data_IF_025688368334
#
_entry.id   IF_025688368334
#
_cell.length_a   1.000
_cell.length_b   1.000
_cell.length_c   1.000
_cell.angle_alpha   90.00
_cell.angle_beta   90.00
_cell.angle_gamma   90.00
#
_symmetry.space_group_name_H-M   'P 1'
#
loop_
_entity.id
_entity.type
_entity.pdbx_description
1 polymer ?
#
# COMPACT_ATOMS: atom_id res chain seq x y z
N UNK A 1 -36.11 8.57 -7.85
CA UNK A 1 -34.79 6.95 -7.63
C UNK A 1 -34.72 6.79 -6.69
N UNK A 2 -35.07 5.10 -6.36
CA UNK A 2 -34.87 4.87 -4.96
C UNK A 2 -33.39 4.67 -4.66
N UNK A 3 -33.11 4.92 -3.73
CA UNK A 3 -31.72 4.98 -2.77
C UNK A 3 -31.35 4.02 -3.01
N UNK A 4 -30.32 3.31 -3.15
CA UNK A 4 -29.66 2.18 -2.93
C UNK A 4 -28.80 2.06 -1.45
N UNK A 5 -29.07 1.40 -0.58
CA UNK A 5 -28.26 1.22 0.62
C UNK A 5 -27.67 0.01 1.17
N UNK A 6 -26.42 0.25 1.32
CA UNK A 6 -25.53 -0.59 2.17
C UNK A 6 -25.06 -0.53 3.42
N UNK A 7 -25.12 -1.54 4.27
CA UNK A 7 -24.65 -1.32 5.75
C UNK A 7 -23.46 -2.40 5.89
N UNK A 8 -21.66 -2.12 6.08
CA UNK A 8 -20.81 -2.36 5.97
C UNK A 8 -20.30 -2.26 7.24
N UNK A 9 -19.44 -3.52 7.66
CA UNK A 9 -18.57 -3.19 9.03
C UNK A 9 -17.82 -2.13 8.68
N UNK A 10 -17.74 -1.44 9.58
CA UNK A 10 -16.40 -0.34 9.83
C UNK A 10 -15.12 -0.59 9.54
N UNK A 11 -14.69 -0.31 8.26
CA UNK A 11 -13.43 -0.34 7.43
C UNK A 11 -11.91 -0.45 7.27
N UNK A 12 -11.23 -1.01 7.45
CA UNK A 12 -9.86 -1.39 7.59
C UNK A 12 -8.73 -0.25 6.12
N UNK A 13 -7.99 0.29 6.63
CA UNK A 13 -7.17 0.86 5.34
C UNK A 13 -6.07 -0.26 5.52
N UNK A 14 -5.58 -1.20 4.74
CA UNK A 14 -3.96 -1.88 4.69
C UNK A 14 -3.12 -0.94 4.24
N UNK A 15 -3.24 0.07 3.88
CA UNK A 15 -2.15 0.48 3.12
C UNK A 15 -2.03 2.67 3.17
N UNK A 16 -1.33 3.41 3.93
CA UNK A 16 -1.46 4.64 4.43
C UNK A 16 -0.54 5.18 4.62
N UNK A 17 -0.30 6.25 3.56
CA UNK A 17 0.58 7.44 4.38
C UNK A 17 -0.02 8.56 4.55
N UNK A 18 0.22 8.94 6.31
CA UNK A 18 -0.20 9.69 6.75
C UNK A 18 0.84 11.24 6.86
N UNK A 19 2.01 10.87 6.09
CA UNK A 19 3.06 12.05 6.24
C UNK A 19 3.05 12.64 8.04
N UNK A 20 3.67 13.56 8.24
CA UNK A 20 4.04 14.04 9.46
C UNK A 20 3.63 15.26 9.47
N UNK A 21 4.28 15.79 10.91
CA UNK A 21 3.74 17.41 11.46
C UNK A 21 2.74 17.94 10.75
N UNK A 22 2.66 19.21 10.28
CA UNK A 22 1.18 19.71 10.13
C UNK A 22 0.10 18.86 8.95
N UNK A 23 0.81 18.10 8.20
CA UNK A 23 0.04 17.55 7.48
C UNK A 23 -1.16 16.35 8.10
N UNK A 24 -0.34 15.98 9.56
CA UNK A 24 -0.99 14.97 9.94
C UNK A 24 -2.62 15.78 10.72
N UNK A 25 -2.90 17.30 10.79
CA UNK A 25 -4.06 17.58 11.45
C UNK A 25 -5.11 17.40 9.97
N UNK A 26 -4.65 17.36 8.60
CA UNK A 26 -5.64 17.26 7.59
C UNK A 26 -5.80 15.47 7.42
N UNK A 27 -4.63 14.50 7.18
CA UNK A 27 -4.42 13.76 6.73
C UNK A 27 -5.49 12.62 7.82
N UNK A 28 -4.81 12.59 9.12
CA UNK A 28 -5.30 11.99 9.78
C UNK A 28 -7.11 12.05 10.53
N UNK A 29 -7.78 13.05 10.45
CA UNK A 29 -9.57 13.39 10.32
C UNK A 29 -9.54 12.89 8.60
N UNK A 30 -9.27 12.76 8.05
CA UNK A 30 -9.68 12.39 6.74
C UNK A 30 -9.76 10.55 7.19
N UNK A 31 -8.85 10.15 7.57
CA UNK A 31 -8.72 8.75 7.46
C UNK A 31 -10.12 8.43 8.50
N UNK A 32 -9.97 8.88 9.74
CA UNK A 32 -10.23 8.23 10.73
C UNK A 32 -12.03 8.26 10.37
N UNK A 33 -12.57 9.79 10.09
CA UNK A 33 -13.82 9.74 9.39
C UNK A 33 -14.25 7.94 8.76
N UNK A 34 -13.70 7.34 7.79
CA UNK A 34 -14.14 6.33 7.00
C UNK A 34 -13.62 4.99 7.61
N UNK A 35 -12.65 4.86 8.11
CA UNK A 35 -11.40 3.78 8.82
C UNK A 35 -11.35 3.61 10.03
N UNK A 36 -11.36 1.84 10.62
CA UNK A 36 -11.15 1.69 12.06
C UNK A 36 -9.99 1.54 12.28
N UNK A 37 -9.19 0.62 11.59
CA UNK A 37 -7.86 0.87 11.43
C UNK A 37 -6.86 1.54 10.11
N UNK A 38 -6.24 1.32 10.37
CA UNK A 38 -5.38 1.34 9.00
C UNK A 38 -3.44 1.11 9.30
N UNK A 39 -2.96 0.70 8.41
CA UNK A 39 -0.86 -0.32 8.11
C UNK A 39 -0.88 1.46 7.75
N UNK A 40 0.21 2.22 8.36
CA UNK A 40 0.77 3.37 8.55
C UNK A 40 1.96 3.03 7.91
N UNK A 41 2.31 3.25 6.87
CA UNK A 41 4.15 3.42 6.15
C UNK A 41 5.34 4.18 6.48
N UNK A 42 6.18 3.72 6.79
CA UNK A 42 7.29 4.06 7.35
C UNK A 42 8.49 5.06 6.58
N UNK A 43 8.09 5.49 5.33
CA UNK A 43 8.48 6.40 4.46
C UNK A 43 8.58 7.65 5.27
N UNK A 44 8.29 8.21 5.99
CA UNK A 44 9.09 9.43 6.71
C UNK A 44 10.40 9.95 6.12
N UNK A 45 10.72 10.98 6.65
CA UNK A 45 12.36 11.32 6.44
C UNK A 45 12.60 11.89 8.19
N UNK A 46 13.55 11.28 8.41
CA UNK A 46 13.91 10.21 7.88
C UNK A 46 13.24 8.69 8.29
N UNK A 47 13.60 7.28 7.40
CA UNK A 47 12.56 6.60 7.76
C UNK A 47 12.21 6.30 9.01
N UNK A 48 11.18 5.34 9.26
CA UNK A 48 10.60 4.39 10.73
C UNK A 48 11.13 3.23 10.91
N UNK A 49 12.57 2.99 11.57
CA UNK A 49 13.52 2.08 11.19
C UNK A 49 13.28 1.11 12.89
N UNK A 50 13.26 1.78 13.51
CA UNK A 50 12.65 1.31 15.32
C UNK A 50 11.49 1.21 15.70
N UNK A 51 11.13 0.26 16.39
CA UNK A 51 9.82 0.13 17.56
C UNK A 51 9.74 1.51 17.71
N UNK A 52 10.72 2.22 18.97
CA UNK A 52 10.35 3.53 19.60
C UNK A 52 10.17 4.40 18.61
N UNK A 53 10.65 4.56 17.53
CA UNK A 53 10.32 5.81 16.25
C UNK A 53 9.01 5.32 15.83
N UNK A 54 8.57 4.62 15.65
CA UNK A 54 7.21 4.11 15.56
C UNK A 54 5.94 3.91 16.35
N UNK A 55 6.33 3.72 17.48
CA UNK A 55 5.49 4.44 18.90
C UNK A 55 5.79 5.91 18.85
N UNK A 56 6.81 6.47 18.66
CA UNK A 56 7.02 8.08 19.31
C UNK A 56 5.83 8.26 18.07
N UNK A 57 6.22 8.31 16.62
CA UNK A 57 5.15 8.58 15.55
C UNK A 57 3.55 8.46 16.03
N UNK A 58 3.69 7.04 16.12
CA UNK A 58 2.15 6.36 16.70
C UNK A 58 0.89 7.81 17.32
N UNK A 59 1.77 7.77 18.58
CA UNK A 59 1.83 9.23 19.06
C UNK A 59 1.59 10.53 18.78
N UNK A 60 1.88 10.82 17.55
CA UNK A 60 1.69 12.31 17.06
C UNK A 60 0.60 11.87 16.31
N UNK A 61 0.13 10.68 15.29
CA UNK A 61 -0.96 10.51 14.65
C UNK A 61 -2.47 10.20 15.65
N UNK A 62 -2.13 9.90 17.01
CA UNK A 62 -3.02 9.95 18.18
C UNK A 62 -3.68 11.50 18.60
N UNK A 63 -2.45 12.23 18.82
CA UNK A 63 -2.45 13.10 19.11
C UNK A 63 -3.63 14.49 18.17
N UNK A 64 -3.31 13.81 16.38
CA UNK A 64 -3.81 14.86 15.92
C UNK A 64 -5.43 14.26 15.64
N UNK A 65 -5.76 13.65 16.14
CA UNK A 65 -7.58 12.45 15.87
C UNK A 65 -8.26 13.66 16.30
N UNK A 66 -9.88 13.70 15.60
CA UNK A 66 -10.37 14.32 16.21
C UNK A 66 -10.97 13.59 17.41
N UNK A 67 -11.93 14.63 18.29
CA UNK A 67 -12.63 14.14 19.46
C UNK A 67 -13.54 13.00 19.18
N UNK A 68 -13.76 12.08 20.01
CA UNK A 68 -14.70 11.04 19.48
C UNK A 68 -14.86 10.44 18.44
N UNK A 69 -13.10 10.02 18.11
CA UNK A 69 -12.87 9.16 17.30
C UNK A 69 -12.28 8.43 17.29
N UNK A 70 -12.59 6.49 17.20
CA UNK A 70 -12.05 5.50 17.58
C UNK A 70 -11.70 5.15 16.00
N UNK A 71 -9.69 5.24 15.83
CA UNK A 71 -9.18 5.03 15.09
C UNK A 71 -8.24 3.96 15.67
N UNK A 72 -6.93 3.37 15.22
CA UNK A 72 -6.21 2.66 15.41
C UNK A 72 -5.22 2.54 14.52
N UNK A 73 -4.10 3.62 14.59
CA UNK A 73 -3.10 3.84 13.70
C UNK A 73 -2.51 2.03 13.82
N UNK A 74 -2.42 1.39 12.62
CA UNK A 74 -1.14 0.21 13.02
C UNK A 74 0.02 0.16 12.52
N UNK A 75 1.51 0.38 12.98
CA UNK A 75 2.35 0.92 12.43
C UNK A 75 3.51 -0.08 12.00
N UNK A 76 4.46 0.51 11.06
CA UNK A 76 5.29 -0.79 10.32
C UNK A 76 6.67 -0.05 10.42
N UNK A 77 7.40 -0.91 10.07
CA UNK A 77 8.87 -0.50 10.26
C UNK A 77 9.63 -0.43 8.65
N UNK A 78 10.47 0.46 8.20
CA UNK A 78 10.75 0.78 6.80
C UNK A 78 12.06 -0.30 7.01
N UNK A 79 12.26 -1.76 5.95
CA UNK A 79 13.03 -2.60 5.69
C UNK A 79 14.54 -1.78 5.04
N UNK A 80 15.87 -2.04 5.54
CA UNK A 80 16.91 -1.55 5.32
C UNK A 80 17.78 -2.63 5.16
N UNK A 81 19.12 -2.17 3.67
CA UNK A 81 20.17 -3.51 4.17
C UNK A 81 20.30 -3.39 5.91
N UNK A 82 20.51 -2.57 6.52
CA UNK A 82 20.84 -3.09 8.25
C UNK A 82 19.98 -2.56 9.10
N UNK A 83 18.31 -3.17 8.50
CA UNK A 83 17.76 -3.29 9.52
C UNK A 83 18.34 -3.82 10.85
N UNK A 84 18.61 -3.87 11.99
CA UNK A 84 18.80 -5.06 13.63
C UNK A 84 17.52 -5.56 13.50
N UNK A 85 18.51 -7.00 13.92
CA UNK A 85 17.30 -8.02 14.16
C UNK A 85 16.56 -7.84 15.33
N UNK A 86 17.26 -7.51 16.10
CA UNK A 86 16.71 -6.86 17.94
C UNK A 86 15.49 -6.03 17.67
N UNK A 87 15.31 -5.21 16.27
CA UNK A 87 14.46 -4.61 16.45
C UNK A 87 12.79 -5.87 15.72
N UNK A 88 13.15 -6.70 14.77
CA UNK A 88 11.95 -7.48 14.64
C UNK A 88 12.08 -8.15 16.07
N UNK A 89 12.89 -8.43 16.56
CA UNK A 89 12.06 -9.18 18.28
C UNK A 89 11.29 -8.33 18.97
N UNK A 90 11.62 -6.82 19.07
CA UNK A 90 11.40 -6.05 19.76
C UNK A 90 9.36 -5.78 19.17
N UNK A 91 9.43 -6.08 17.47
CA UNK A 91 8.13 -5.48 16.77
C UNK A 91 7.48 -6.97 17.10
N UNK A 92 7.98 -8.14 17.02
CA UNK A 92 6.77 -9.35 17.50
C UNK A 92 6.20 -9.30 18.89
N UNK A 93 6.75 -8.69 20.12
CA UNK A 93 5.79 -8.60 21.25
C UNK A 93 5.06 -6.79 21.18
N UNK A 94 5.29 -5.88 20.37
CA UNK A 94 4.52 -4.60 20.20
C UNK A 94 3.52 -5.11 19.62
N UNK A 95 1.77 -4.69 20.23
CA UNK A 95 0.68 -5.09 19.45
C UNK A 95 0.64 -3.86 18.71
N UNK A 96 1.30 -2.68 18.64
CA UNK A 96 1.08 -1.47 17.63
C UNK A 96 2.01 -1.64 16.55
N UNK A 97 2.75 -2.35 16.13
CA UNK A 97 3.77 -2.31 15.16
C UNK A 97 3.62 -3.63 14.49
N UNK A 98 3.25 -3.87 13.22
CA UNK A 98 2.21 -5.33 13.08
C UNK A 98 2.93 -6.01 12.45
N UNK A 99 3.90 -5.11 10.99
CA UNK A 99 4.64 -5.52 9.36
C UNK A 99 5.76 -5.19 9.72
N UNK A 100 6.26 -4.79 8.51
CA UNK A 100 7.98 -4.34 7.81
C UNK A 100 7.96 -4.03 6.43
N UNK A 101 7.81 -3.01 5.88
CA UNK A 101 7.44 -2.77 4.30
C UNK A 101 8.84 -2.37 4.00
N UNK A 102 8.70 -3.33 2.70
CA UNK A 102 9.89 -3.23 1.57
C UNK A 102 9.56 -2.12 0.86
N UNK A 103 11.02 -1.54 0.79
CA UNK A 103 10.93 -0.55 -0.87
C UNK A 103 11.84 -1.01 -1.52
N UNK A 104 12.46 -1.72 -2.89
CA UNK A 104 13.27 -1.43 -3.70
C UNK A 104 13.98 0.52 -3.07
N UNK A 105 15.26 0.26 -3.07
CA UNK A 105 16.39 1.52 -3.03
C UNK A 105 15.45 2.82 -4.30
N UNK A 106 15.41 3.48 -4.27
CA UNK A 106 14.67 4.96 -5.32
C UNK A 106 13.49 3.95 -6.23
N UNK A 107 12.72 3.08 -5.62
CA UNK A 107 11.68 2.89 -6.30
C UNK A 107 10.51 4.10 -6.12
N UNK A 108 10.29 4.66 -5.55
CA UNK A 108 9.39 6.17 -5.19
C UNK A 108 9.13 6.74 -3.85
N UNK A 109 8.75 7.43 -3.38
CA UNK A 109 8.82 8.78 -2.62
C UNK A 109 9.33 8.15 -1.22
N UNK A 110 10.55 9.04 -1.08
CA UNK A 110 11.74 8.51 0.14
C UNK A 110 12.16 7.31 0.09
N UNK A 111 12.36 6.61 -0.99
CA UNK A 111 13.09 5.25 -0.70
C UNK A 111 14.25 4.83 -1.03
N UNK A 112 15.23 5.83 -1.06
CA UNK A 112 16.51 6.39 -0.93
C UNK A 112 17.09 5.43 -0.10
N UNK A 113 17.02 5.15 1.55
CA UNK A 113 17.02 3.98 1.84
C UNK A 113 16.81 2.75 2.05
N UNK A 114 15.85 2.84 0.94
CA UNK A 114 15.43 1.26 0.35
C UNK A 114 16.53 0.00 0.67
N UNK A 115 16.05 -1.33 0.17
CA UNK A 115 16.77 -2.41 0.03
C UNK A 115 17.56 -2.41 -1.13
N UNK A 116 18.92 -2.44 -1.13
CA UNK A 116 19.57 -2.58 -2.28
C UNK A 116 19.74 -4.16 -3.06
N UNK A 117 19.43 -5.17 -2.86
CA UNK A 117 19.20 -6.28 -3.17
C UNK A 117 18.66 -7.03 -2.05
N UNK A 118 17.90 -7.95 -2.25
CA UNK A 118 16.76 -9.12 -1.61
C UNK A 118 18.10 -9.88 -0.71
N UNK A 119 18.60 -10.36 -1.34
CA UNK A 119 19.86 -11.29 -0.85
C UNK A 119 20.55 -10.74 0.49
N UNK A 120 20.67 -9.48 0.10
CA UNK A 120 21.13 -8.54 1.99
C UNK A 120 20.00 -8.77 2.95
N UNK A 121 18.80 -8.73 2.83
CA UNK A 121 18.01 -8.65 3.79
C UNK A 121 17.42 -10.45 4.41
N UNK A 122 17.92 -11.11 3.35
CA UNK A 122 17.56 -12.28 3.76
C UNK A 122 17.45 -12.61 5.29
N UNK A 123 18.69 -12.45 6.01
CA UNK A 123 18.81 -12.83 7.69
C UNK A 123 17.62 -12.18 8.04
N UNK A 124 17.32 -10.92 7.70
CA UNK A 124 15.70 -10.30 8.51
C UNK A 124 14.39 -11.32 8.01
N UNK A 125 14.29 -11.27 6.80
CA UNK A 125 13.02 -12.20 5.99
C UNK A 125 13.19 -13.41 6.47
N UNK A 126 14.02 -14.41 7.33
CA UNK A 126 14.27 -15.73 8.12
C UNK A 126 13.53 -15.34 9.70
N UNK A 127 14.11 -14.08 9.73
CA UNK A 127 13.55 -13.74 11.39
C UNK A 127 12.29 -13.51 11.40
N UNK A 128 11.87 -12.60 10.04
CA UNK A 128 9.83 -12.70 9.90
C UNK A 128 9.30 -13.72 9.20
N UNK A 129 9.74 -14.36 8.61
CA UNK A 129 8.99 -15.68 8.61
C UNK A 129 9.00 -16.73 9.96
N UNK A 130 9.95 -17.08 10.76
CA UNK A 130 9.95 -17.69 12.11
C UNK A 130 8.92 -16.75 12.81
N UNK A 131 8.78 -15.44 13.04
CA UNK A 131 8.37 -15.25 14.10
C UNK A 131 6.25 -14.47 13.46
N UNK A 132 6.13 -14.90 12.05
CA UNK A 132 4.65 -14.90 11.43
C UNK A 132 4.84 -13.18 11.20
N UNK A 133 6.01 -12.47 11.11
CA UNK A 133 5.65 -10.92 10.76
C UNK A 133 5.37 -10.73 9.26
N UNK A 134 4.48 -10.20 8.88
CA UNK A 134 3.99 -9.84 7.26
C UNK A 134 5.68 -8.96 7.06
N UNK A 135 6.04 -9.13 5.46
CA UNK A 135 6.25 -8.66 4.71
C UNK A 135 5.38 -7.74 3.66
N UNK A 136 5.37 -6.61 3.64
CA UNK A 136 4.52 -5.53 2.67
C UNK A 136 5.65 -4.89 1.66
N UNK A 137 5.32 -5.15 0.30
CA UNK A 137 6.58 -4.89 -0.67
C UNK A 137 5.71 -3.58 -1.36
N UNK A 138 6.61 -2.97 -1.84
CA UNK A 138 6.31 -2.54 -3.00
C UNK A 138 7.39 -3.18 -4.44
N UNK A 139 6.62 -3.81 -4.67
CA UNK A 139 6.92 -4.38 -5.92
C UNK A 139 7.64 -4.19 -7.48
N UNK A 140 8.16 -2.69 -7.39
CA UNK A 140 8.64 -2.74 -8.71
C UNK A 140 10.14 -3.34 -9.08
N UNK A 141 10.97 -3.48 -9.83
CA UNK A 141 12.54 -3.09 -9.75
C UNK A 141 12.80 -1.70 -10.59
N UNK A 142 13.81 -0.96 -10.45
CA UNK A 142 14.22 0.17 -10.31
C UNK A 142 15.60 0.55 -11.48
N UNK A 143 15.44 -0.40 -11.89
CA UNK A 143 16.79 -0.56 -13.55
C UNK A 143 16.46 0.49 -14.40
N UNK A 144 17.16 1.44 -14.38
CA UNK A 144 16.86 2.41 -15.42
C UNK A 144 16.48 1.93 -16.90
N UNK A 145 16.93 1.13 -17.46
CA UNK A 145 16.97 0.34 -18.95
C UNK A 145 15.70 -0.07 -18.98
N UNK A 146 14.54 -0.63 -17.92
CA UNK A 146 13.37 -1.03 -17.45
C UNK A 146 12.31 -0.29 -17.57
N UNK A 147 11.37 -0.12 -19.01
CA UNK A 147 10.06 0.70 -18.49
C UNK A 147 9.38 0.79 -17.37
N UNK A 148 8.90 1.85 -17.02
CA UNK A 148 8.29 2.09 -16.02
C UNK A 148 6.48 1.62 -15.92
N UNK A 149 6.18 0.92 -17.08
CA UNK A 149 5.08 0.26 -17.19
C UNK A 149 5.48 -1.50 -16.83
N UNK A 150 6.63 -2.24 -16.87
CA UNK A 150 7.52 -3.13 -16.84
C UNK A 150 7.78 -3.51 -15.55
N UNK A 151 7.60 -2.49 -14.88
CA UNK A 151 8.50 -2.62 -13.64
C UNK A 151 7.81 -3.81 -12.75
N UNK A 152 7.04 -3.63 -12.63
CA UNK A 152 6.04 -4.72 -11.49
C UNK A 152 6.22 -6.02 -12.22
N UNK A 153 6.34 -5.96 -13.15
CA UNK A 153 6.25 -7.63 -14.17
C UNK A 153 7.62 -8.19 -13.60
N UNK A 154 8.33 -7.15 -13.58
CA UNK A 154 9.90 -7.58 -13.62
C UNK A 154 10.48 -8.27 -12.35
N UNK A 155 9.71 -7.44 -11.24
CA UNK A 155 9.66 -7.45 -9.77
C UNK A 155 9.15 -9.31 -9.94
N UNK A 156 8.16 -9.06 -10.10
CA UNK A 156 7.25 -10.93 -9.72
C UNK A 156 8.51 -11.69 -10.36
N UNK A 157 9.10 -11.53 -11.34
CA UNK A 157 9.63 -12.56 -12.26
C UNK A 157 11.53 -12.89 -11.61
N UNK A 158 11.64 -11.68 -11.51
CA UNK A 158 13.28 -11.66 -10.70
C UNK A 158 13.64 -11.80 -9.31
N UNK A 159 12.46 -11.26 -8.49
CA UNK A 159 12.48 -11.48 -6.92
C UNK A 159 11.39 -12.10 -6.48
N UNK A 160 10.26 -11.59 -6.62
CA UNK A 160 9.21 -12.08 -5.40
C UNK A 160 9.12 -14.30 -5.84
N UNK A 161 9.34 -14.38 -7.46
CA UNK A 161 9.01 -15.77 -7.50
C UNK A 161 10.13 -16.41 -6.97
N UNK A 162 11.98 -15.76 -6.87
CA UNK A 162 12.86 -16.64 -6.40
C UNK A 162 12.33 -16.38 -4.78
N UNK A 163 12.14 -15.26 -4.59
CA UNK A 163 11.61 -15.63 -2.77
C UNK A 163 10.61 -16.28 -2.28
N UNK A 164 9.71 -16.38 -3.18
CA UNK A 164 8.40 -17.10 -2.46
C UNK A 164 9.06 -18.26 -2.68
N UNK A 165 9.74 -19.37 -3.30
CA UNK A 165 10.05 -20.63 -3.71
C UNK A 165 11.59 -20.87 -2.69
N UNK A 166 12.20 -19.52 -2.34
CA UNK A 166 13.05 -19.62 -0.85
C UNK A 166 12.51 -19.85 1.01
N UNK A 167 11.39 -19.25 0.29
CA UNK A 167 11.35 -18.47 1.82
C UNK A 167 9.39 -18.56 1.58
N UNK A 168 8.60 -20.00 1.30
CA UNK A 168 7.17 -20.10 1.04
C UNK A 168 6.55 -19.66 2.66
N UNK A 169 7.13 -19.98 4.15
CA UNK A 169 6.46 -19.61 5.38
C UNK A 169 6.24 -17.86 5.55
N UNK A 170 6.92 -16.87 4.87
CA UNK A 170 6.95 -15.79 4.70
C UNK A 170 5.73 -15.55 4.61
N UNK A 171 4.90 -14.37 5.36
CA UNK A 171 3.62 -13.94 5.00
C UNK A 171 3.92 -12.64 4.08
N UNK A 172 3.51 -12.24 2.92
CA UNK A 172 3.73 -11.43 2.05
C UNK A 172 2.35 -11.28 1.73
N UNK A 173 2.74 -9.24 1.76
CA UNK A 173 1.57 -8.80 0.95
C UNK A 173 1.98 -7.78 -0.01
N UNK A 174 1.76 -8.56 -1.40
CA UNK A 174 2.04 -6.92 -2.36
C UNK A 174 1.51 -6.23 -2.52
N UNK A 175 1.96 -4.85 -2.40
CA UNK A 175 0.99 -3.94 -2.46
C UNK A 175 0.64 -3.20 -3.78
N UNK A 176 -0.47 -2.72 -3.55
CA UNK A 176 -0.96 -1.66 -4.23
C UNK A 176 -0.77 -2.36 -5.98
N UNK A 177 -1.52 -3.23 -6.29
CA UNK A 177 -0.90 -4.35 -7.48
C UNK A 177 -1.26 -3.46 -8.46
N UNK A 178 -0.84 -3.08 -9.96
CA UNK A 178 -1.23 -2.56 -10.87
C UNK A 178 -1.31 -3.35 -12.58
N UNK A 179 -1.12 -4.62 -12.23
CA UNK A 179 -0.96 -5.44 -13.41
C UNK A 179 -1.89 -6.79 -13.64
N UNK A 180 -2.70 -7.17 -14.73
CA UNK A 180 -3.09 -8.75 -14.43
C UNK A 180 -2.26 -9.56 -14.24
N UNK A 181 -0.62 -9.27 -14.49
CA UNK A 181 0.20 -10.80 -14.15
C UNK A 181 0.39 -10.51 -12.58
N UNK A 182 0.58 -9.50 -11.89
CA UNK A 182 0.47 -9.58 -10.37
C UNK A 182 -1.36 -10.13 -9.66
N UNK A 183 -2.40 -10.06 -10.55
CA UNK A 183 -3.27 -10.38 -10.53
C UNK A 183 -2.94 -12.02 -10.25
N UNK A 184 -2.93 -12.30 -11.39
CA UNK A 184 -2.97 -13.82 -11.75
C UNK A 184 -1.48 -14.61 -10.63
N UNK A 185 -0.28 -14.12 -10.56
CA UNK A 185 0.48 -14.52 -9.80
C UNK A 185 -0.23 -14.16 -8.06
N UNK A 186 -0.48 -13.66 -7.59
CA UNK A 186 -1.66 -13.71 -6.16
C UNK A 186 -2.32 -14.70 -6.27
N UNK A 187 -3.29 -15.14 -7.27
CA UNK A 187 -4.63 -16.23 -7.26
C UNK A 187 -3.52 -17.25 -6.98
N UNK A 188 -2.42 -17.58 -7.59
CA UNK A 188 -1.58 -18.99 -7.83
C UNK A 188 -1.15 -19.05 -6.79
N UNK A 189 -0.34 -18.17 -5.81
CA UNK A 189 0.15 -18.89 -4.35
C UNK A 189 -0.98 -18.86 -3.75
N UNK A 190 0.04 -19.63 -2.26
CA UNK A 190 -0.29 -20.04 -1.38
C UNK A 190 -1.10 -19.07 -0.17
N UNK A 191 -1.91 -18.52 0.72
CA UNK A 191 -2.89 -18.20 1.46
C UNK A 191 -1.39 -17.13 2.24
N UNK A 192 -0.50 -17.45 2.24
CA UNK A 192 0.61 -16.46 2.71
C UNK A 192 1.19 -15.44 1.61
N UNK A 193 -0.05 -15.09 0.78
CA UNK A 193 0.79 -14.42 -0.35
C UNK A 193 -0.96 -12.91 -0.85
N UNK A 194 -1.11 -12.54 -0.28
CA UNK A 194 -1.76 -11.51 -0.36
C UNK A 194 -1.15 -10.13 -1.27
N UNK A 195 -2.60 -9.48 -1.89
CA UNK A 195 -2.41 -8.24 -2.36
C UNK A 195 -3.68 -6.64 -1.64
N UNK A 196 -2.92 -5.85 -1.89
CA UNK A 196 -3.56 -4.49 -1.44
C UNK A 196 -4.01 -4.15 -2.86
N UNK A 197 -5.34 -3.71 -3.30
CA UNK A 197 -5.42 -2.94 -4.67
C UNK A 197 -6.36 -1.24 -4.08
N UNK A 198 -5.92 -0.46 -5.32
CA UNK A 198 -5.88 0.86 -4.46
C UNK A 198 -7.24 1.39 -5.50
N UNK A 199 -8.03 2.70 -4.59
CA UNK A 199 -9.13 2.80 -5.95
C UNK A 199 -8.83 3.47 -6.83
N UNK A 200 -7.45 4.10 -7.18
CA UNK A 200 -7.58 5.10 -7.76
C UNK A 200 -6.86 4.18 -9.59
N UNK A 201 -6.15 2.70 -9.01
CA UNK A 201 -6.16 2.09 -9.51
C UNK A 201 -7.32 1.16 -10.14
N UNK A 202 -8.32 0.88 -9.41
CA UNK A 202 -9.46 0.86 -10.27
C UNK A 202 -10.38 1.64 -10.97
N UNK A 203 -10.31 3.37 -10.66
CA UNK A 203 -10.67 3.74 -11.20
C UNK A 203 -9.96 4.39 -12.51
N UNK A 204 -9.04 4.77 -12.34
CA UNK A 204 -7.74 5.01 -13.39
C UNK A 204 -7.18 4.27 -14.57
N UNK A 205 -6.99 4.55 -15.20
CA UNK A 205 -5.59 4.08 -16.48
C UNK A 205 -4.70 4.82 -17.00
N UNK A 206 -3.50 4.33 -17.51
CA UNK A 206 -2.90 5.54 -17.99
C UNK A 206 -3.73 6.92 -19.15
N UNK A 207 -4.38 6.53 -19.78
CA UNK A 207 -5.30 7.11 -20.58
C UNK A 207 -5.58 8.38 -19.31
N UNK A 208 -5.81 8.14 -18.41
CA UNK A 208 -6.36 9.70 -17.58
C UNK A 208 -5.17 10.43 -17.21
N UNK A 209 -3.87 9.86 -17.10
CA UNK A 209 -2.53 10.07 -17.10
C UNK A 209 -1.99 11.28 -17.83
N UNK A 210 -1.95 10.89 -19.36
CA UNK A 210 -1.82 11.10 -20.54
C UNK A 210 -2.56 11.27 -21.57
N UNK A 211 -3.64 11.08 -21.70
CA UNK A 211 -4.30 11.64 -22.74
C UNK A 211 -4.66 12.85 -22.70
N UNK A 212 -4.81 13.76 -24.11
CA UNK A 212 -5.32 14.75 -24.26
C UNK A 212 -4.05 16.04 -23.13
N UNK A 213 -3.27 15.87 -22.74
CA UNK A 213 -2.45 16.33 -21.36
C UNK A 213 -1.63 15.45 -20.55
N UNK A 214 -0.73 16.07 -19.86
CA UNK A 214 -0.23 15.58 -18.94
C UNK A 214 -0.89 15.39 -17.72
N UNK A 215 -1.25 14.81 -16.82
CA UNK A 215 -2.21 15.05 -15.48
C UNK A 215 -1.25 14.69 -13.94
N UNK A 216 -0.56 15.43 -13.34
CA UNK A 216 0.15 15.07 -12.40
C UNK A 216 -0.40 14.58 -11.28
N UNK A 217 -1.69 14.98 -11.57
CA UNK A 217 -2.38 14.22 -9.88
C UNK A 217 -2.81 12.79 -10.13
N UNK A 218 -2.48 12.55 -11.36
CA UNK A 218 -2.81 10.91 -11.54
C UNK A 218 -1.49 10.30 -11.78
N UNK A 219 -0.13 10.96 -11.14
CA UNK A 219 1.06 10.05 -10.89
C UNK A 219 1.18 9.77 -9.81
N UNK A 220 1.35 8.56 -9.77
CA UNK A 220 2.12 7.62 -8.30
C UNK A 220 2.47 6.57 -9.41
N UNK A 221 3.24 5.67 -8.11
CA UNK A 221 4.03 4.54 -7.88
C UNK A 221 3.58 3.58 -7.33
N UNK A 222 3.46 1.96 -8.11
CA UNK A 222 3.31 2.00 -9.54
C UNK A 222 2.51 2.50 -10.28
N UNK A 223 2.91 2.85 -11.39
CA UNK A 223 2.16 4.10 -12.18
C UNK A 223 1.04 3.44 -13.14
N UNK A 224 -0.13 3.91 -13.27
CA UNK A 224 -1.44 3.83 -13.84
C UNK A 224 -1.06 2.75 -15.27
N UNK A 225 -1.21 2.00 -15.49
CA UNK A 225 -0.99 0.89 -16.44
C UNK A 225 -2.43 0.76 -17.36
N UNK A 226 -2.30 -0.13 -18.56
CA UNK A 226 -3.13 -0.44 -19.58
C UNK A 226 -4.73 -0.54 -18.95
N UNK A 227 -5.97 -0.37 -20.30
CA UNK A 227 -6.98 -0.47 -19.77
C UNK A 227 -7.46 -2.17 -19.41
N UNK A 228 -6.64 -3.13 -19.64
CA UNK A 228 -6.41 -4.72 -20.11
C UNK A 228 -5.90 -4.72 -18.64
N UNK A 229 -5.06 -4.37 -17.63
CA UNK A 229 -5.05 -4.55 -16.74
C UNK A 229 -5.32 -3.81 -15.36
N UNK A 230 -6.41 -2.68 -15.44
CA UNK A 230 -7.36 -1.79 -14.89
C UNK A 230 -8.22 -2.86 -14.93
N UNK A 231 -8.82 -3.73 -15.96
CA UNK A 231 -10.16 -4.69 -15.79
C UNK A 231 -10.12 -5.73 -14.55
N UNK A 232 -8.58 -6.46 -14.89
CA UNK A 232 -8.08 -7.06 -13.81
C UNK A 232 -8.02 -7.02 -13.06
N UNK A 233 -7.91 -5.59 -12.41
CA UNK A 233 -7.77 -5.34 -10.81
C UNK A 233 -9.36 -5.19 -10.24
N UNK A 234 -10.34 -4.64 -11.60
CA UNK A 234 -11.71 -4.55 -11.20
C UNK A 234 -12.03 -6.09 -10.30
N UNK A 235 -11.77 -7.10 -11.93
CA UNK A 235 -12.08 -8.35 -11.46
C UNK A 235 -11.71 -9.14 -10.25
N UNK A 236 -10.53 -8.42 -10.02
CA UNK A 236 -9.89 -9.16 -8.21
C UNK A 236 -10.40 -8.48 -7.34
N UNK A 237 -10.65 -7.11 -7.38
CA UNK A 237 -10.82 -6.35 -6.15
C UNK A 237 -12.63 -7.33 -6.00
N UNK A 238 -13.03 -7.57 -7.03
CA UNK A 238 -14.84 -7.60 -6.68
C UNK A 238 -15.18 -8.99 -6.55
N UNK A 239 -14.56 -10.21 -6.76
CA UNK A 239 -13.98 -11.39 -7.45
C UNK A 239 -14.40 -12.42 -5.49
N UNK A 240 -14.68 -11.57 -4.67
CA UNK A 240 -14.53 -12.13 -2.89
C UNK A 240 -13.34 -13.07 -2.70
N UNK A 241 -12.45 -13.33 -3.38
CA UNK A 241 -11.32 -13.97 -3.10
C UNK A 241 -10.86 -13.24 -2.08
N UNK A 242 -10.12 -13.83 -0.91
CA UNK A 242 -10.21 -13.04 0.44
C UNK A 242 -8.14 -12.77 0.30
N UNK A 243 -7.76 -13.17 -1.07
CA UNK A 243 -6.42 -12.41 -1.10
C UNK A 243 -6.26 -11.19 -1.46
N UNK A 244 -7.55 -10.24 -1.85
CA UNK A 244 -7.68 -9.06 -2.03
C UNK A 244 -8.05 -8.00 -1.66
N UNK A 245 -7.49 -7.13 -1.05
CA UNK A 245 -8.08 -6.32 -0.02
C UNK A 245 -7.93 -4.72 -0.15
N UNK A 246 -8.68 -4.31 0.17
CA UNK A 246 -8.55 -2.90 0.81
C UNK A 246 -7.04 -1.86 0.98
N UNK A 247 -6.51 -1.40 -0.12
CA UNK A 247 -5.24 -1.11 0.58
C UNK A 247 -5.10 0.75 0.18
N UNK A 248 -5.54 1.77 0.16
CA UNK A 248 -5.87 3.13 -0.90
C UNK A 248 -4.36 3.25 -1.18
N UNK A 249 -3.51 3.28 -0.63
CA UNK A 249 -2.10 3.96 -0.97
C UNK A 249 -2.17 5.62 -0.79
N UNK A 250 -2.98 6.31 -0.26
CA UNK A 250 -3.41 7.97 0.20
C UNK A 250 -2.66 8.40 0.15
N UNK A 251 -1.21 9.03 -0.88
CA UNK A 251 -0.58 9.49 -0.88
C UNK A 251 -0.38 11.46 -0.67
N UNK A 252 -0.28 11.75 0.10
CA UNK A 252 -0.46 13.51 0.43
C UNK A 252 0.65 14.00 -0.70
N UNK A 253 0.57 15.12 -1.03
CA UNK A 253 1.63 15.72 -1.60
C UNK A 253 1.18 17.00 -1.33
N UNK A 254 2.05 18.33 -1.17
CA UNK A 254 1.93 19.55 -1.48
C UNK A 254 1.22 19.59 -2.64
N UNK A 255 -0.15 20.68 -3.34
CA UNK A 255 -0.18 21.15 -4.49
C UNK A 255 1.37 21.52 -5.72
N UNK A 256 2.41 22.74 -4.52
CA UNK A 256 3.46 22.52 -5.54
C UNK A 256 4.03 21.59 -5.64
N UNK A 257 4.21 20.62 -5.22
CA UNK A 257 5.38 19.16 -5.53
C UNK A 257 4.27 18.38 -6.43
N UNK A 258 3.01 18.77 -6.88
CA UNK A 258 2.51 17.76 -8.10
C UNK A 258 3.04 18.43 -9.32
N UNK A 259 2.43 19.90 -8.93
CA UNK A 259 2.60 21.18 -10.13
C UNK A 259 3.76 21.42 -10.40
N UNK A 260 4.65 20.61 -10.44
CA UNK A 260 6.46 20.77 -10.80
C UNK A 260 6.96 20.57 -11.96
N UNK A 261 7.90 20.83 -12.05
CA UNK A 261 8.92 19.69 -13.34
C UNK A 261 9.44 18.85 -12.78
N UNK A 262 9.17 18.16 -12.05
CA UNK A 262 9.38 16.82 -11.54
C UNK A 262 8.84 16.48 -10.44
N UNK A 263 7.22 16.05 -10.93
CA UNK A 263 5.99 15.91 -9.92
C UNK A 263 6.15 15.03 -9.16
N UNK A 264 5.95 14.95 -7.39
CA UNK A 264 5.58 13.76 -6.53
C UNK A 264 4.57 12.68 -6.89
N UNK A 265 5.24 11.72 -7.03
CA UNK A 265 3.95 10.69 -7.09
C UNK A 265 3.50 9.93 -5.80
N UNK A 266 2.06 10.22 -6.11
CA UNK A 266 1.28 10.07 -5.06
C UNK A 266 -0.52 10.24 -5.33
N UNK A 267 -1.57 9.62 -5.28
CA UNK A 267 -2.62 10.21 -5.20
C UNK A 267 -3.49 10.13 -3.85
N UNK A 268 -4.41 11.41 -3.66
CA UNK A 268 -4.48 11.47 -2.11
C UNK A 268 -6.11 11.39 -2.14
N UNK A 269 -6.60 9.90 -1.33
CA UNK A 269 -7.86 9.55 -1.92
C UNK A 269 -8.36 9.42 -0.85
N UNK A 270 -7.86 9.69 0.88
CA UNK A 270 -8.38 9.21 2.00
C UNK A 270 -9.51 9.84 2.48
N UNK A 271 -9.73 11.13 1.57
CA UNK A 271 -11.00 12.09 2.08
C UNK A 271 -12.69 11.39 1.74
N UNK A 272 -12.36 10.74 0.37
CA UNK A 272 -13.62 10.19 -0.10
C UNK A 272 -12.76 8.54 -0.54
N UNK A 273 -12.37 8.32 0.25
CA UNK A 273 -11.74 6.64 -0.24
C UNK A 273 -13.19 5.19 -0.25
N UNK A 274 -14.13 5.39 0.85
CA UNK A 274 -14.74 4.54 0.90
C UNK A 274 -15.87 4.80 -0.17
N UNK A 275 -16.54 5.64 -0.98
CA UNK A 275 -17.11 6.73 -1.61
C UNK A 275 -16.83 6.03 -2.78
N UNK A 276 -15.34 5.94 -3.18
CA UNK A 276 -14.67 5.98 -4.65
C UNK A 276 -14.54 4.13 -4.72
N UNK A 277 -14.46 3.70 -3.29
CA UNK A 277 -14.86 2.05 -3.90
C UNK A 277 -16.00 1.82 -4.03
N UNK A 278 -17.14 2.28 -3.24
CA UNK A 278 -18.35 1.60 -3.69
C UNK A 278 -18.74 2.40 -5.09
N UNK A 279 -18.04 3.42 -6.06
CA UNK A 279 -18.33 3.74 -7.12
C UNK A 279 -18.24 2.65 -8.21
N UNK A 280 -16.48 2.06 -7.81
CA UNK A 280 -16.14 0.65 -8.80
C UNK A 280 -17.02 -0.19 -8.60
N UNK A 281 -17.48 -0.63 -7.23
CA UNK A 281 -17.57 -1.96 -7.10
C UNK A 281 -19.58 -1.74 -7.46
N UNK A 282 -20.61 -0.58 -7.73
CA UNK A 282 -21.76 -0.39 -8.36
C UNK A 282 -21.94 -0.67 -9.26
N UNK A 283 -20.49 0.18 -10.32
CA UNK A 283 -20.08 0.14 -11.86
C UNK A 283 -19.72 -1.35 -12.09
N UNK A 284 -19.58 -2.20 -11.14
CA UNK A 284 -19.14 -3.78 -11.35
C UNK A 284 -20.38 -4.84 -10.85
N UNK A 285 -21.28 -4.18 -10.89
CA UNK A 285 -22.25 -4.70 -9.97
C UNK A 285 -22.27 -5.93 -9.10
N UNK A 286 -21.27 -5.57 -8.09
CA UNK A 286 -20.74 -6.35 -7.24
C UNK A 286 -20.63 -5.50 -5.86
N UNK A 287 -22.26 -4.59 -5.29
CA UNK A 287 -21.84 -4.10 -4.44
C UNK A 287 -21.52 -4.40 -2.67
N UNK A 288 -22.87 -5.48 -3.07
CA UNK A 288 -22.64 -6.55 -1.99
C UNK A 288 -21.13 -7.53 -1.60
N UNK A 289 -20.20 -6.99 -2.45
CA UNK A 289 -18.98 -7.79 -2.09
C UNK A 289 -18.16 -6.57 -1.25
N UNK A 290 -18.37 -5.34 -1.28
CA UNK A 290 -17.09 -3.97 -0.71
C UNK A 290 -17.19 -4.48 0.55
N UNK A 291 -18.24 -4.67 1.28
CA UNK A 291 -17.78 -5.33 2.83
C UNK A 291 -16.70 -6.20 3.00
N UNK A 292 -16.90 -7.12 1.97
CA UNK A 292 -15.57 -8.63 2.33
C UNK A 292 -14.23 -7.84 1.73
N UNK A 293 -14.00 -7.04 0.74
CA UNK A 293 -12.63 -6.43 0.24
C UNK A 293 -11.99 -5.42 1.56
N UNK A 294 -12.55 -4.99 2.35
CA UNK A 294 -12.98 -3.75 2.91
C UNK A 294 -12.62 -4.11 4.81
N UNK A 295 -12.36 -5.16 5.18
CA UNK A 295 -11.98 -5.74 5.86
C UNK A 295 -11.02 -6.26 6.55
#
# INVERSE_FOLDING_TARGET
MTTKTITITKPDDWHLHLRDGEMLGTTVPHTARSFSRAIVMPNLKPPVTTVEQALAYRQRILNALPTDTNFSPLMTLYLTDNLAQEELVRLSEEPAVVAVKYYPAGATTNSDSGVSSIDRVMPSLEVMAKRGIPLLIHGEVTDGEIDIFDREQRFIDTVLTPLRAQLPELKVVLEHITTANAVEFVSEQSSNVAATITVHHLLYNRNHLLAGGVRPHFYCLPVLKRNSHQLALIEAATSGNPKFFLGTDSAPHPKGDKEAACGCAGIYTAAGALELYAEVFDQADALDRLGGFAR
#
